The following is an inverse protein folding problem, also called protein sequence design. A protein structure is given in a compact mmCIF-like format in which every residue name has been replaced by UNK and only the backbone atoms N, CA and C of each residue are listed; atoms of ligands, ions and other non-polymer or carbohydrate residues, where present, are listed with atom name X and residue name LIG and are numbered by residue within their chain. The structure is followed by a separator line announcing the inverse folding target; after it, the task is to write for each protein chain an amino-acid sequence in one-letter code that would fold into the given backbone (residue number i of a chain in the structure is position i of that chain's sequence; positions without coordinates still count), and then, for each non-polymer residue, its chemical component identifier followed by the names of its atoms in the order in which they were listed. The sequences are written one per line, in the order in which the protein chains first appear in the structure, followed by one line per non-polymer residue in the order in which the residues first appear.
data_IF_167906963198
#
_entry.id   IF_167906963198
#
_cell.length_a   1.000
_cell.length_b   1.000
_cell.length_c   1.000
_cell.angle_alpha   90.00
_cell.angle_beta   90.00
_cell.angle_gamma   90.00
#
_symmetry.space_group_name_H-M   'P 1'
#
loop_
_entity.id
_entity.type
_entity.pdbx_description
1 polymer ?
#
# COMPACT_ATOMS: atom_id res chain seq x y z
N UNK A 1 -10.50 2.79 9.18
CA UNK A 1 -10.16 2.36 7.76
C UNK A 1 -11.38 2.48 6.31
N UNK A 2 -11.63 3.41 5.47
CA UNK A 2 -11.93 3.53 4.55
C UNK A 2 -12.15 2.84 3.37
N UNK A 3 -10.90 1.80 3.07
CA UNK A 3 -10.48 1.16 2.42
C UNK A 3 -11.45 -0.31 2.14
N UNK A 4 -12.87 0.10 0.90
CA UNK A 4 -13.49 -1.22 1.22
C UNK A 4 -13.29 -2.11 0.13
N UNK A 5 -12.74 -3.16 0.45
CA UNK A 5 -12.26 -4.47 -0.77
C UNK A 5 -13.47 -5.36 -0.73
N UNK A 6 -14.12 -5.40 -1.51
CA UNK A 6 -15.26 -7.05 -1.00
C UNK A 6 -14.25 -8.32 -1.17
N UNK A 7 -14.77 -8.95 -0.53
CA UNK A 7 -13.41 -10.52 -0.86
C UNK A 7 -14.44 -11.21 -1.98
N UNK A 8 -12.91 -12.00 -2.49
CA UNK A 8 -13.32 -12.64 -3.12
C UNK A 8 -13.86 -14.00 -3.18
N UNK A 9 -13.72 -14.27 -2.13
CA UNK A 9 -14.34 -15.31 -1.34
C UNK A 9 -15.19 -15.58 -0.28
N UNK A 10 -15.86 -15.54 0.30
CA UNK A 10 -17.18 -15.46 1.10
C UNK A 10 -15.98 -15.73 2.87
N UNK A 11 -14.64 -16.53 2.93
CA UNK A 11 -13.94 -16.78 3.64
C UNK A 11 -12.50 -16.10 3.87
N UNK A 12 -12.75 -15.08 3.42
CA UNK A 12 -11.41 -13.63 3.56
C UNK A 12 -11.57 -12.95 4.66
N UNK A 13 -10.60 -12.90 5.09
CA UNK A 13 -10.41 -11.83 6.29
C UNK A 13 -10.40 -10.76 5.46
N UNK A 14 -10.59 -9.61 5.86
CA UNK A 14 -10.46 -8.03 5.76
C UNK A 14 -9.24 -7.96 5.43
N UNK A 15 -8.33 -7.98 5.95
CA UNK A 15 -6.77 -8.04 5.61
C UNK A 15 -5.73 -8.78 4.45
N UNK A 16 -6.47 -10.30 3.92
CA UNK A 16 -6.47 -10.88 2.73
C UNK A 16 -7.00 -10.46 2.32
N UNK A 17 -8.26 -9.73 2.27
CA UNK A 17 -8.86 -8.73 1.20
C UNK A 17 -8.30 -7.41 0.44
N UNK A 18 -8.06 -6.59 1.17
CA UNK A 18 -6.77 -5.60 1.32
C UNK A 18 -5.61 -5.86 0.38
N UNK A 19 -5.35 -7.04 0.75
CA UNK A 19 -3.41 -7.56 0.76
C UNK A 19 -3.53 -8.19 -0.89
N UNK A 20 -4.96 -8.80 -1.31
CA UNK A 20 -5.19 -8.98 -2.77
C UNK A 20 -5.77 -8.01 -3.66
N UNK A 21 -6.65 -7.00 -2.98
CA UNK A 21 -6.26 -5.43 -3.73
C UNK A 21 -5.08 -4.74 -3.91
N UNK A 22 -4.43 -4.72 -2.77
CA UNK A 22 -2.98 -4.29 -3.19
C UNK A 22 -2.26 -4.69 -3.73
N UNK A 23 -1.95 -5.98 -4.62
CA UNK A 23 -1.47 -6.85 -5.25
C UNK A 23 -1.86 -6.73 -6.15
N UNK A 24 -3.00 -6.64 -6.45
CA UNK A 24 -3.91 -6.08 -8.38
C UNK A 24 -3.56 -5.10 -8.97
N UNK A 25 -3.25 -3.85 -8.12
CA UNK A 25 -2.78 -2.30 -8.51
C UNK A 25 -1.38 -2.44 -8.61
N UNK A 26 -0.87 -3.47 -8.06
CA UNK A 26 1.00 -3.56 -8.21
C UNK A 26 0.63 -3.85 -9.69
N UNK A 27 0.19 -5.30 -9.90
CA UNK A 27 0.02 -5.98 -11.57
C UNK A 27 -0.26 -4.98 -12.52
N UNK A 28 -1.56 -4.15 -11.93
CA UNK A 28 -2.15 -3.11 -13.12
C UNK A 28 -1.03 -2.42 -13.35
N UNK A 29 -0.24 -2.04 -12.64
CA UNK A 29 0.41 -0.76 -12.81
C UNK A 29 1.89 -1.43 -13.67
N UNK A 30 1.95 -2.68 -13.42
CA UNK A 30 3.42 -3.32 -13.65
C UNK A 30 4.61 -3.13 -12.99
N UNK A 31 4.27 -3.13 -11.44
CA UNK A 31 5.23 -2.46 -10.43
C UNK A 31 6.36 -3.65 -10.47
N UNK A 32 7.55 -3.10 -10.37
CA UNK A 32 8.81 -4.11 -10.19
C UNK A 32 9.93 -3.45 -9.96
N UNK A 33 10.67 -4.00 -10.16
CA UNK A 33 12.51 -3.58 -9.77
C UNK A 33 12.48 -2.72 -10.87
N UNK A 34 13.03 -1.49 -10.72
CA UNK A 34 13.71 -0.68 -11.98
C UNK A 34 12.37 0.20 -12.02
N UNK A 35 11.20 0.13 -11.88
CA UNK A 35 10.01 0.89 -11.70
C UNK A 35 9.96 1.78 -10.72
N UNK A 36 9.79 3.37 -10.75
CA UNK A 36 9.12 4.36 -9.62
C UNK A 36 7.86 4.34 -9.81
N UNK A 37 7.33 4.46 -8.39
CA UNK A 37 5.89 5.08 -8.34
C UNK A 37 5.51 6.09 -7.13
N UNK A 38 4.59 6.37 -7.13
CA UNK A 38 4.06 7.74 -6.53
C UNK A 38 2.84 7.05 -6.05
N UNK A 39 2.41 7.12 -4.65
CA UNK A 39 1.48 6.83 -3.90
C UNK A 39 0.65 8.22 -3.25
N UNK A 40 0.06 9.00 -3.77
CA UNK A 40 -0.73 9.70 -3.54
C UNK A 40 -2.05 9.81 -2.54
N UNK A 41 -2.20 10.10 -1.21
CA UNK A 41 -3.12 9.83 -0.37
C UNK A 41 -2.59 8.65 0.30
N UNK A 42 -0.81 8.34 0.64
CA UNK A 42 -0.40 7.40 0.87
C UNK A 42 -0.77 6.91 2.29
N UNK A 43 -1.69 7.34 3.11
CA UNK A 43 -2.14 7.48 4.61
C UNK A 43 -0.76 7.29 4.96
N UNK A 44 -1.34 6.25 6.12
CA UNK A 44 0.24 5.86 7.22
C UNK A 44 0.75 4.03 6.08
N UNK A 45 1.02 4.77 4.71
CA UNK A 45 1.60 3.71 4.41
C UNK A 45 1.50 2.18 3.87
N UNK A 46 -0.57 1.85 4.17
CA UNK A 46 -0.67 0.06 4.09
C UNK A 46 -0.29 -0.41 2.56
N UNK A 47 -0.37 0.48 1.56
CA UNK A 47 -0.46 -0.22 0.25
C UNK A 47 1.04 -0.22 -0.13
N UNK A 48 2.09 0.57 0.09
CA UNK A 48 3.20 0.87 -0.38
C UNK A 48 3.80 -0.12 0.77
N UNK A 49 3.80 -0.60 1.78
CA UNK A 49 4.19 -1.98 2.58
C UNK A 49 3.52 -2.77 1.59
N UNK A 50 2.95 -3.21 1.21
CA UNK A 50 2.42 -4.70 0.81
C UNK A 50 3.26 -4.60 -0.47
N UNK A 51 2.83 -3.34 -1.53
CA UNK A 51 3.66 -3.15 -2.57
C UNK A 51 5.16 -3.31 -2.73
N UNK A 52 5.82 -3.08 -1.35
CA UNK A 52 7.23 -2.92 -1.30
C UNK A 52 7.64 -4.28 -2.08
N UNK A 53 7.06 -5.86 -2.08
CA UNK A 53 7.65 -6.73 -2.15
C UNK A 53 8.20 -6.43 -3.58
N UNK A 54 7.56 -5.96 -4.31
CA UNK A 54 7.34 -5.73 -5.77
C UNK A 54 8.53 -5.56 -6.28
N UNK A 55 10.04 -4.88 -5.46
CA UNK A 55 11.04 -4.08 -5.52
C UNK A 55 11.05 -2.68 -6.28
N UNK A 56 9.59 -2.29 -6.79
CA UNK A 56 9.72 -0.84 -7.16
C UNK A 56 10.51 -0.10 -6.44
N UNK A 57 10.64 1.14 -7.01
CA UNK A 57 10.83 2.33 -5.96
C UNK A 57 9.72 3.01 -5.24
N UNK A 58 9.29 3.15 -4.48
CA UNK A 58 8.11 3.91 -3.79
C UNK A 58 7.93 5.11 -2.80
N UNK A 59 7.38 6.30 -3.48
CA UNK A 59 7.42 7.41 -2.85
C UNK A 59 6.05 7.86 -2.31
N UNK A 60 5.87 7.85 -1.06
CA UNK A 60 4.54 8.37 -0.52
C UNK A 60 3.98 10.06 -0.05
N UNK A 61 2.84 10.14 -0.32
CA UNK A 61 2.42 11.74 -0.45
C UNK A 61 1.19 11.74 0.89
N UNK A 62 1.15 12.22 1.84
CA UNK A 62 0.35 12.56 2.59
C UNK A 62 -0.05 13.93 2.84
N UNK A 63 -1.09 14.89 3.18
CA UNK A 63 -1.26 16.14 3.59
C UNK A 63 -1.27 15.91 5.07
N UNK A 64 -1.36 14.83 5.84
CA UNK A 64 -1.73 14.67 7.06
C UNK A 64 -0.28 14.28 7.93
N UNK A 65 0.59 15.27 8.31
CA UNK A 65 1.75 15.54 9.01
C UNK A 65 1.74 14.39 10.27
N UNK A 66 0.81 14.26 10.57
CA UNK A 66 0.90 13.03 11.73
C UNK A 66 1.13 11.52 11.21
N UNK A 67 0.37 10.99 9.98
CA UNK A 67 0.51 9.71 9.22
C UNK A 67 2.19 9.84 9.04
N UNK A 68 2.85 10.87 8.64
CA UNK A 68 4.56 10.57 8.23
C UNK A 68 5.16 10.18 9.58
N UNK A 69 4.59 10.69 10.86
CA UNK A 69 5.25 10.64 12.19
C UNK A 69 5.03 9.03 12.46
N UNK A 70 3.83 8.51 12.14
CA UNK A 70 3.22 7.40 12.53
C UNK A 70 4.29 6.24 11.47
N UNK A 71 4.45 6.37 10.06
CA UNK A 71 5.00 6.01 9.31
C UNK A 71 6.78 5.50 9.85
N UNK A 72 7.14 7.08 9.99
CA UNK A 72 8.42 6.86 10.71
C UNK A 72 9.08 5.90 11.81
N UNK A 73 7.94 6.21 12.39
CA UNK A 73 8.17 5.25 13.91
C UNK A 73 7.74 3.73 13.66
N UNK A 74 7.11 3.09 12.68
CA UNK A 74 6.89 2.00 12.30
C UNK A 74 7.94 1.31 11.63
N UNK A 75 8.10 2.47 10.33
CA UNK A 75 9.46 1.74 9.41
C UNK A 75 10.74 1.85 9.82
N UNK A 76 11.06 2.70 10.82
CA UNK A 76 12.79 3.13 10.98
C UNK A 76 13.12 4.03 10.52
N UNK A 77 12.53 4.87 9.59
CA UNK A 77 12.90 5.57 8.62
C UNK A 77 12.83 7.35 9.36
#
# INVERSE_FOLDING_TARGET
NFHFAPPKKANMTLNEALLDLHRKIGEKLGLKEGKSCVDIGCGIGGVMRDLAATGADLTGITIAANEVKIVELQWGR
#
